data_IF_722875869375
#
_entry.id   IF_722875869375
#
_cell.length_a   1.000
_cell.length_b   1.000
_cell.length_c   1.000
_cell.angle_alpha   90.00
_cell.angle_beta   90.00
_cell.angle_gamma   90.00
#
_symmetry.space_group_name_H-M   'P 1'
#
loop_
_entity.id
_entity.type
_entity.pdbx_description
1 polymer ?
#
# COMPACT_ATOMS: atom_id res chain seq x y z
N UNK A 1 -3.44 -10.58 -18.82
CA UNK A 1 -2.99 -10.34 -17.45
C UNK A 1 -3.17 -12.34 -17.03
N UNK A 2 -2.10 -13.25 -16.77
CA UNK A 2 -2.16 -14.40 -15.70
C UNK A 2 -2.04 -13.82 -14.17
N UNK A 3 -3.00 -14.33 -13.49
CA UNK A 3 -2.97 -13.96 -11.65
C UNK A 3 -3.32 -15.14 -11.23
N UNK A 4 -2.29 -15.12 -10.19
CA UNK A 4 -2.28 -15.77 -8.87
C UNK A 4 -2.16 -15.19 -8.00
N UNK A 5 -2.37 -16.27 -6.66
CA UNK A 5 -2.32 -15.78 -5.38
C UNK A 5 -1.03 -16.29 -4.25
N UNK A 6 -0.56 -15.67 -3.82
CA UNK A 6 0.09 -16.41 -2.10
C UNK A 6 -0.48 -16.28 -0.64
N UNK A 7 -1.03 -17.37 -0.29
CA UNK A 7 -1.65 -17.25 1.01
C UNK A 7 -0.77 -18.11 1.93
N UNK A 8 -1.34 -18.20 3.36
CA UNK A 8 -0.67 -18.92 4.21
C UNK A 8 -1.78 -19.44 5.18
N UNK A 9 -1.90 -20.39 6.31
CA UNK A 9 -2.39 -20.14 7.29
C UNK A 9 -2.74 -19.17 8.20
N UNK A 10 -1.54 -18.68 8.29
CA UNK A 10 -1.21 -17.59 9.43
C UNK A 10 0.10 -16.43 8.57
N UNK A 11 0.07 -14.84 9.47
CA UNK A 11 1.19 -14.50 10.04
C UNK A 11 2.48 -14.53 10.20
N UNK A 12 3.55 -14.61 9.64
CA UNK A 12 5.08 -14.50 9.39
C UNK A 12 5.41 -16.23 8.51
N UNK A 13 4.65 -17.28 7.99
CA UNK A 13 4.73 -17.94 7.26
C UNK A 13 5.47 -17.52 6.35
N UNK A 14 6.18 -16.55 5.55
CA UNK A 14 6.95 -16.42 4.25
C UNK A 14 6.43 -16.26 3.41
N UNK A 15 4.57 -15.58 3.23
CA UNK A 15 4.24 -15.30 1.76
C UNK A 15 4.72 -13.99 0.96
N UNK A 16 5.34 -13.12 2.07
CA UNK A 16 6.19 -11.92 1.27
C UNK A 16 7.39 -12.54 0.42
N UNK A 17 8.28 -13.32 1.54
CA UNK A 17 9.56 -14.16 0.62
C UNK A 17 9.00 -14.93 -0.79
N UNK A 18 7.91 -15.88 -0.63
CA UNK A 18 7.28 -16.40 -1.45
C UNK A 18 7.37 -15.52 -2.65
N UNK A 19 6.40 -14.30 -2.62
CA UNK A 19 5.57 -13.51 -3.65
C UNK A 19 6.81 -12.61 -4.44
N UNK A 20 7.73 -12.29 -3.18
CA UNK A 20 8.86 -11.54 -3.87
C UNK A 20 9.87 -12.32 -5.23
N UNK A 21 9.85 -13.82 -4.57
CA UNK A 21 10.73 -14.51 -5.79
C UNK A 21 9.96 -15.04 -6.78
N UNK A 22 8.61 -15.24 -6.68
CA UNK A 22 8.10 -15.57 -7.64
C UNK A 22 8.33 -14.22 -8.88
N UNK A 23 7.51 -12.91 -8.44
CA UNK A 23 7.78 -11.58 -8.96
C UNK A 23 9.20 -11.41 -9.34
N UNK A 24 10.31 -12.38 -9.19
CA UNK A 24 11.58 -11.76 -9.65
C UNK A 24 11.99 -12.59 -10.74
N UNK A 25 10.80 -13.72 -11.43
CA UNK A 25 11.50 -14.57 -12.32
C UNK A 25 10.22 -14.08 -13.75
N UNK A 26 9.32 -13.54 -12.94
CA UNK A 26 7.90 -13.03 -14.05
C UNK A 26 8.52 -11.49 -14.72
N UNK A 27 8.60 -11.75 -16.01
CA UNK A 27 8.90 -10.35 -16.61
C UNK A 27 7.35 -10.11 -17.34
N UNK A 28 7.65 -8.35 -17.19
CA UNK A 28 6.04 -7.57 -17.34
C UNK A 28 5.36 -8.09 -16.01
N UNK A 29 5.94 -8.02 -14.85
CA UNK A 29 5.05 -8.52 -14.13
C UNK A 29 4.44 -7.36 -12.98
N UNK A 30 3.33 -7.38 -11.77
CA UNK A 30 3.19 -6.64 -11.08
C UNK A 30 2.52 -7.22 -9.66
N UNK A 31 2.60 -6.85 -8.82
CA UNK A 31 2.63 -7.31 -7.31
C UNK A 31 1.21 -6.51 -7.07
N UNK A 32 0.28 -7.50 -6.61
CA UNK A 32 -0.83 -6.83 -5.79
C UNK A 32 -0.33 -7.61 -4.15
N UNK A 33 -1.26 -6.25 -3.50
CA UNK A 33 -1.56 -6.72 -1.80
C UNK A 33 -2.84 -6.43 -1.27
N UNK A 34 -3.25 -7.69 -0.70
CA UNK A 34 -4.73 -7.55 -0.52
C UNK A 34 -4.92 -6.71 1.18
N UNK A 35 -5.49 -5.67 1.26
CA UNK A 35 -5.37 -4.56 2.49
C UNK A 35 -4.24 -3.26 2.25
N UNK A 36 -4.16 -2.92 3.02
CA UNK A 36 -3.87 -1.14 3.09
C UNK A 36 -2.39 -1.05 3.49
N UNK A 37 -1.77 -2.34 3.34
CA UNK A 37 -0.09 -2.39 3.66
C UNK A 37 0.53 -1.61 2.36
N UNK A 38 1.44 -0.65 2.66
CA UNK A 38 2.83 -0.12 1.52
C UNK A 38 3.49 -0.46 1.94
N UNK A 39 4.43 -1.29 3.10
CA UNK A 39 5.46 -1.73 3.30
C UNK A 39 5.94 -3.52 2.06
N UNK A 40 5.00 -3.44 2.40
CA UNK A 40 5.31 -5.38 1.28
C UNK A 40 4.69 -4.80 0.32
N UNK A 41 3.81 -3.73 -0.05
CA UNK A 41 4.05 -3.12 -1.46
C UNK A 41 5.14 -2.87 -2.04
N UNK A 42 6.09 -2.05 -1.11
CA UNK A 42 6.84 -1.19 -1.79
C UNK A 42 8.22 -2.31 -1.91
N UNK A 43 8.50 -3.53 -1.19
CA UNK A 43 9.25 -4.56 -1.57
C UNK A 43 8.90 -5.14 -2.83
N UNK A 44 8.13 -5.24 -3.36
CA UNK A 44 7.37 -5.81 -4.35
C UNK A 44 7.52 -4.85 -5.98
N UNK A 45 7.05 -4.10 -5.36
CA UNK A 45 8.12 -2.66 -6.44
C UNK A 45 9.70 -2.30 -6.91
N UNK A 46 9.74 -2.48 -5.66
CA UNK A 46 11.77 -2.69 -6.07
C UNK A 46 11.68 -3.67 -6.79
N UNK A 47 11.84 -4.98 -6.87
CA UNK A 47 11.42 -6.44 -7.30
C UNK A 47 11.01 -6.09 -9.09
N UNK A 48 9.95 -5.70 -9.02
CA UNK A 48 9.48 -5.97 -10.43
C UNK A 48 10.12 -4.08 -10.99
N UNK A 49 10.21 -3.14 -10.70
CA UNK A 49 10.42 -2.05 -10.83
C UNK A 49 9.17 -1.53 -11.25
N UNK A 50 7.41 -2.02 -11.09
CA UNK A 50 6.54 -1.98 -11.39
C UNK A 50 6.07 -1.54 -10.30
N UNK A 51 4.89 -0.30 -10.30
CA UNK A 51 4.17 -0.50 -8.69
C UNK A 51 3.38 -1.31 -8.50
N UNK A 52 3.44 -1.85 -6.92
CA UNK A 52 2.38 -2.70 -6.59
C UNK A 52 0.61 -1.97 -6.37
N UNK A 53 -0.64 -2.91 -5.97
CA UNK A 53 -1.43 -2.46 -6.41
C UNK A 53 -2.53 -2.98 -5.17
N UNK A 54 -2.71 -2.28 -4.37
CA UNK A 54 -3.49 -2.33 -3.16
C UNK A 54 -5.23 -2.91 -3.53
N UNK A 55 -5.17 -3.95 -2.56
CA UNK A 55 -7.05 -4.66 -3.50
C UNK A 55 -7.48 -4.42 -1.86
N UNK A 56 -8.46 -3.21 -1.42
CA UNK A 56 -9.03 -3.01 -0.70
C UNK A 56 -10.79 -2.62 -0.39
N UNK A 57 -11.77 -3.86 0.01
CA UNK A 57 -12.94 -2.90 -0.32
C UNK A 57 -13.01 -1.97 0.29
N UNK A 58 -13.12 -1.78 1.71
CA UNK A 58 -13.36 -1.05 2.44
C UNK A 58 -12.85 0.69 2.12
N UNK A 59 -11.61 0.93 1.81
CA UNK A 59 -10.93 2.21 1.30
C UNK A 59 -11.45 2.26 -0.29
N UNK A 60 -11.37 1.64 -1.10
CA UNK A 60 -11.77 1.66 -2.36
C UNK A 60 -13.39 2.05 -2.74
N UNK A 61 -14.30 1.32 -1.70
CA UNK A 61 -15.80 0.94 -2.24
C UNK A 61 -15.87 0.05 -3.38
N UNK A 62 -16.78 0.87 -4.28
CA UNK A 62 -16.71 -0.80 -5.04
C UNK A 62 -15.68 -0.12 -6.42
N UNK A 63 -14.70 0.44 -6.27
CA UNK A 63 -13.71 0.60 -7.34
C UNK A 63 -12.95 -0.55 -6.68
N UNK A 64 -12.64 -0.89 -5.86
CA UNK A 64 -11.62 -2.20 -5.75
C UNK A 64 -11.92 -3.16 -6.96
N UNK A 65 -12.84 -3.38 -7.62
CA UNK A 65 -13.26 -4.40 -8.69
C UNK A 65 -12.34 -4.33 -9.69
N UNK A 66 -11.98 -2.91 -10.31
CA UNK A 66 -11.30 -2.16 -11.13
C UNK A 66 -10.26 -1.80 -11.01
N UNK A 67 -9.20 -1.99 -9.98
CA UNK A 67 -8.04 -2.67 -9.70
C UNK A 67 -7.27 -3.23 -10.37
N UNK A 68 -7.40 -4.59 -11.02
CA UNK A 68 -6.64 -5.84 -11.16
C UNK A 68 -7.31 -5.06 -12.85
N UNK A 69 -8.31 -4.54 -13.24
CA UNK A 69 -8.48 -4.32 -14.93
C UNK A 69 -7.43 -2.90 -15.15
N UNK A 70 -7.16 -1.93 -14.07
CA UNK A 70 -5.75 -0.76 -14.09
C UNK A 70 -4.90 -1.43 -14.63
N UNK A 71 -4.12 -2.72 -13.67
CA UNK A 71 -2.95 -3.55 -14.08
C UNK A 71 -2.72 -3.95 -15.10
N UNK A 72 -3.97 -4.95 -15.29
CA UNK A 72 -4.27 -5.84 -16.53
C UNK A 72 -4.03 -5.28 -17.87
N UNK A 73 -4.48 -3.86 -18.14
CA UNK A 73 -3.51 -2.57 -18.95
C UNK A 73 -2.47 -2.63 -19.11
N UNK A 74 -1.36 -2.57 -18.65
CA UNK A 74 -0.32 -2.71 -18.46
C UNK A 74 0.98 -3.67 -18.11
N UNK A 75 0.49 -4.62 -17.88
CA UNK A 75 1.06 -6.00 -17.56
C UNK A 75 0.41 -7.81 -17.80
N UNK A 76 1.29 -8.53 -18.15
CA UNK A 76 1.50 -9.73 -18.55
C UNK A 76 0.79 -10.79 -17.02
N UNK A 77 1.48 -10.29 -16.11
CA UNK A 77 1.38 -11.08 -14.65
C UNK A 77 1.10 -10.42 -13.64
N UNK A 78 0.43 -11.24 -12.72
CA UNK A 78 -0.13 -10.58 -11.69
C UNK A 78 0.45 -11.50 -10.36
N UNK A 79 0.59 -10.88 -8.93
CA UNK A 79 0.84 -12.18 -8.11
C UNK A 79 0.43 -11.24 -7.05
N UNK A 80 -0.72 -12.11 -6.41
CA UNK A 80 -1.40 -11.17 -5.65
C UNK A 80 -1.22 -11.95 -3.89
N UNK A 81 -0.52 -11.21 -3.19
CA UNK A 81 -0.38 -11.21 -2.00
C UNK A 81 -1.39 -11.33 -1.21
N UNK A 82 -1.73 -12.32 -0.12
CA UNK A 82 -2.72 -12.23 1.05
C UNK A 82 -2.14 -11.20 1.87
N UNK A 83 -3.12 -11.22 3.14
CA UNK A 83 -2.99 -10.22 4.57
C UNK A 83 -3.27 -11.37 5.39
N UNK A 84 -2.67 -11.36 6.07
CA UNK A 84 -2.77 -12.14 7.61
C UNK A 84 -2.77 -13.99 6.88
N UNK A 85 -3.49 -14.74 7.60
CA UNK A 85 -3.92 -15.67 7.28
C UNK A 85 -5.22 -16.01 6.22
N UNK A 86 -5.43 -17.11 5.62
CA UNK A 86 -6.28 -17.22 4.27
C UNK A 86 -7.65 -16.75 4.80
N UNK A 87 -7.97 -17.03 6.30
CA UNK A 87 -9.53 -16.40 6.41
C UNK A 87 -9.53 -15.62 7.29
N UNK A 88 -8.50 -14.68 7.44
CA UNK A 88 -8.33 -13.93 8.96
C UNK A 88 -9.04 -12.71 8.04
N UNK A 89 -9.84 -11.90 9.40
CA UNK A 89 -10.40 -10.41 8.33
C UNK A 89 -10.62 -9.33 9.79
N UNK A 90 -9.43 -8.98 9.86
CA UNK A 90 -9.23 -7.65 10.80
C UNK A 90 -9.86 -6.32 10.58
N UNK A 91 -10.99 -6.41 9.94
CA UNK A 91 -11.71 -4.99 9.23
C UNK A 91 -13.01 -5.35 9.85
N UNK A 92 -14.21 -4.23 9.84
CA UNK A 92 -15.57 -4.14 10.26
C UNK A 92 -16.04 -5.02 9.47
N UNK A 93 -16.06 -5.09 8.18
CA UNK A 93 -16.34 -5.96 7.25
C UNK A 93 -15.52 -7.54 6.76
N UNK A 94 -16.03 -8.54 6.17
CA UNK A 94 -15.59 -9.66 5.73
C UNK A 94 -14.14 -9.40 4.46
N UNK A 95 -13.24 -8.90 4.39
CA UNK A 95 -12.08 -8.85 3.79
C UNK A 95 -11.05 -9.77 3.74
N UNK A 96 -11.28 -10.65 4.16
CA UNK A 96 -9.87 -11.76 4.34
C UNK A 96 -9.51 -12.11 2.64
N UNK A 97 -8.47 -12.58 2.93
CA UNK A 97 -7.62 -13.09 1.58
C UNK A 97 -8.57 -13.89 0.78
N UNK A 98 -9.07 -15.30 1.49
CA UNK A 98 -10.25 -16.14 0.90
C UNK A 98 -11.49 -15.58 0.24
N UNK A 99 -12.00 -14.04 0.97
CA UNK A 99 -12.79 -13.39 0.38
C UNK A 99 -12.57 -12.51 -1.34
N UNK A 100 -11.12 -12.09 -1.07
CA UNK A 100 -10.68 -11.57 -2.85
C UNK A 100 -10.59 -12.78 -3.85
N UNK A 101 -9.85 -13.90 -2.98
CA UNK A 101 -9.67 -14.93 -4.50
C UNK A 101 -10.67 -15.82 -4.95
N UNK A 102 -11.98 -15.87 -3.87
CA UNK A 102 -12.95 -16.74 -4.27
C UNK A 102 -13.82 -15.79 -5.41
N UNK A 103 -14.10 -13.93 -4.75
CA UNK A 103 -14.77 -13.09 -5.96
C UNK A 103 -14.43 -12.59 -7.25
N UNK A 104 -13.14 -13.07 -7.15
CA UNK A 104 -11.95 -12.79 -8.42
C UNK A 104 -11.47 -14.10 -9.12
N UNK A 105 -11.63 -15.41 -8.59
CA UNK A 105 -11.58 -16.44 -9.29
C UNK A 105 -10.01 -16.77 -8.96
N UNK A 106 -9.47 -16.25 -8.26
CA UNK A 106 -7.42 -16.19 -7.89
C UNK A 106 -7.22 -17.24 -7.65
N UNK A 107 -6.39 -18.41 -8.42
CA UNK A 107 -5.94 -19.51 -7.64
C UNK A 107 -4.97 -19.11 -7.16
N UNK A 108 -4.11 -20.13 -5.75
CA UNK A 108 -3.65 -19.56 -5.21
C UNK A 108 -2.32 -20.64 -4.89
N UNK A 109 -1.09 -20.40 -4.58
CA UNK A 109 -0.48 -21.01 -3.79
C UNK A 109 -0.21 -20.91 -2.51
N UNK A 110 -0.57 -22.02 -1.71
CA UNK A 110 -0.52 -21.73 0.00
C UNK A 110 0.91 -21.67 0.52
N UNK A 111 1.35 -21.29 1.40
CA UNK A 111 3.18 -21.15 1.79
C UNK A 111 2.64 -22.03 3.07
N UNK A 112 3.45 -23.30 3.93
CA UNK A 112 3.56 -23.58 5.31
C UNK A 112 4.37 -23.44 5.26
N UNK A 113 4.72 -22.63 6.78
CA UNK A 113 6.00 -22.91 7.58
C UNK A 113 5.75 -24.01 8.32
N UNK A 114 7.07 -24.66 7.92
CA UNK A 114 7.03 -26.41 8.73
C UNK A 114 7.99 -26.28 9.73
N UNK A 115 8.99 -25.08 10.01
CA UNK A 115 10.14 -24.86 11.16
C UNK A 115 9.85 -26.08 12.53
N UNK A 116 8.12 -25.95 12.47
CA UNK A 116 8.27 -26.80 13.99
C UNK A 116 7.15 -27.70 13.80
N UNK A 117 6.85 -28.44 12.45
CA UNK A 117 6.00 -28.92 11.69
C UNK A 117 6.91 -30.37 11.13
N UNK A 118 6.45 -31.45 11.22
CA UNK A 118 6.46 -32.95 10.05
C UNK A 118 4.84 -32.91 9.59
N UNK A 119 5.04 -34.28 9.19
CA UNK A 119 3.62 -35.19 8.76
C UNK A 119 2.68 -33.98 9.13
N UNK A 120 2.19 -33.76 10.20
CA UNK A 120 0.99 -32.71 10.97
C UNK A 120 0.88 -31.17 10.06
N UNK A 121 1.90 -31.35 8.95
CA UNK A 121 1.75 -30.02 8.09
C UNK A 121 0.62 -29.99 7.40
N UNK A 122 0.66 -31.06 6.70
CA UNK A 122 -0.14 -31.84 5.98
C UNK A 122 -1.70 -31.64 6.59
N UNK A 123 -1.83 -31.85 7.61
CA UNK A 123 -3.34 -31.76 8.44
C UNK A 123 -4.07 -30.43 8.85
N UNK A 124 -2.68 -29.59 8.96
CA UNK A 124 -3.30 -28.64 9.23
C UNK A 124 -3.33 -27.74 7.72
N UNK A 125 -2.94 -27.87 6.52
CA UNK A 125 -2.77 -27.61 5.60
C UNK A 125 -3.92 -27.88 4.76
N UNK A 126 -4.69 -28.78 4.74
CA UNK A 126 -5.58 -29.79 4.69
C UNK A 126 -6.94 -28.33 4.72
N UNK A 127 -7.38 -27.93 5.64
CA UNK A 127 -8.05 -26.94 6.29
C UNK A 127 -8.20 -25.69 5.05
N UNK A 128 -6.99 -25.62 4.49
CA UNK A 128 -6.60 -24.18 3.71
C UNK A 128 -6.49 -24.37 2.27
N UNK A 129 -6.71 -25.62 1.95
CA UNK A 129 -6.67 -26.45 0.82
C UNK A 129 -8.27 -26.09 -0.16
N UNK A 130 -8.36 -25.94 -1.12
CA UNK A 130 -9.83 -25.81 -1.76
C UNK A 130 -9.55 -26.12 -3.11
N UNK A 131 -10.94 -25.30 -3.75
CA UNK A 131 -10.90 -25.78 -5.87
C UNK A 131 -10.11 -24.67 -6.03
N UNK A 132 -9.41 -23.55 -5.65
CA UNK A 132 -8.42 -22.27 -6.34
C UNK A 132 -7.24 -22.62 -5.62
N UNK A 133 -6.74 -24.15 -4.95
CA UNK A 133 -5.11 -24.29 -4.68
C UNK A 133 -4.60 -24.73 -5.86
N UNK A 134 -3.34 -23.87 -6.30
CA UNK A 134 -2.54 -24.64 -6.97
C UNK A 134 -1.90 -25.60 -6.53
N UNK A 135 -1.52 -25.44 -5.44
CA UNK A 135 -0.27 -26.77 -4.86
C UNK A 135 0.49 -25.59 -3.48
N UNK A 136 1.26 -26.34 -3.01
CA UNK A 136 1.95 -25.93 -1.86
C UNK A 136 3.06 -25.65 -1.80
N UNK A 137 3.76 -24.36 -0.94
CA UNK A 137 5.27 -24.28 -0.89
C UNK A 137 5.55 -24.49 0.55
N UNK A 138 6.42 -25.37 0.55
CA UNK A 138 6.84 -25.97 2.02
C UNK A 138 8.27 -24.85 2.55
N UNK A 139 7.94 -24.20 3.49
CA UNK A 139 8.71 -22.93 3.56
C UNK A 139 9.41 -23.58 4.80
N UNK A 140 10.72 -23.13 5.08
CA UNK A 140 11.58 -23.52 6.44
C UNK A 140 12.11 -24.75 6.65
N UNK A 141 11.83 -25.43 5.95
CA UNK A 141 12.55 -27.30 6.55
C UNK A 141 14.24 -26.89 6.58
N UNK A 142 14.25 -28.15 7.98
CA UNK A 142 15.26 -28.18 8.28
C UNK A 142 16.64 -28.97 7.56
N UNK A 143 16.13 -29.45 6.70
CA UNK A 143 16.94 -31.14 6.30
C UNK A 143 16.26 -31.67 5.30
N UNK A 144 16.79 -32.81 4.83
CA UNK A 144 16.27 -33.14 3.58
C UNK A 144 15.51 -34.40 3.77
N UNK A 145 15.92 -35.22 4.97
CA UNK A 145 14.92 -36.17 5.76
C UNK A 145 13.79 -35.66 6.56
N UNK A 146 13.59 -34.15 6.69
CA UNK A 146 12.57 -33.04 7.19
C UNK A 146 11.56 -33.05 6.23
N UNK A 147 12.55 -32.75 5.05
CA UNK A 147 11.45 -32.08 3.82
C UNK A 147 10.94 -33.26 3.51
N UNK A 148 11.19 -34.60 2.98
CA UNK A 148 10.52 -35.72 2.90
C UNK A 148 9.69 -36.51 3.79
N UNK A 149 9.71 -36.41 5.07
CA UNK A 149 9.17 -36.47 6.09
C UNK A 149 7.46 -35.53 5.80
N UNK A 150 7.70 -34.35 5.52
CA UNK A 150 6.83 -32.93 5.49
C UNK A 150 5.95 -33.69 4.06
N UNK A 151 6.88 -33.67 2.69
CA UNK A 151 6.27 -33.80 1.33
C UNK A 151 5.15 -34.86 1.44
N UNK A 152 5.65 -36.01 1.89
CA UNK A 152 5.02 -37.50 2.04
C UNK A 152 3.26 -37.22 2.24
N UNK A 153 2.63 -37.07 3.34
CA UNK A 153 1.16 -37.08 2.93
C UNK A 153 0.84 -35.86 1.73
N UNK A 154 1.50 -34.92 1.29
CA UNK A 154 1.10 -34.15 0.15
C UNK A 154 0.96 -34.66 -1.34
N UNK A 155 2.26 -35.81 -1.18
CA UNK A 155 1.90 -36.51 -2.38
C UNK A 155 0.88 -37.72 -2.39
N UNK A 156 0.77 -38.05 -1.34
CA UNK A 156 -0.21 -39.30 -1.27
C UNK A 156 -1.58 -39.09 -1.26
N UNK A 157 -1.71 -37.35 -1.15
CA UNK A 157 -3.20 -37.02 -1.38
C UNK A 157 -3.33 -35.92 -2.79
N UNK A 158 -2.16 -36.25 -3.50
CA UNK A 158 -2.66 -35.61 -4.70
C UNK A 158 -2.33 -34.05 -4.78
N UNK A 159 -1.40 -33.89 -3.86
CA UNK A 159 -1.19 -31.97 -3.53
C UNK A 159 0.05 -31.92 -4.09
N UNK A 160 -0.09 -31.17 -5.26
CA UNK A 160 1.37 -30.70 -6.11
C UNK A 160 2.60 -29.82 -5.08
N UNK A 161 3.38 -30.01 -4.56
CA UNK A 161 4.11 -29.53 -3.90
C UNK A 161 5.25 -27.81 -5.18
N UNK A 162 4.52 -27.25 -5.44
CA UNK A 162 5.50 -25.90 -6.04
C UNK A 162 6.64 -25.42 -5.69
N UNK A 163 7.02 -25.69 -4.28
CA UNK A 163 8.38 -25.42 -4.05
C UNK A 163 8.33 -26.01 -2.60
N UNK A 164 10.28 -26.16 -2.21
CA UNK A 164 10.55 -26.33 -1.19
C UNK A 164 11.68 -25.17 -1.00
N UNK A 165 11.49 -24.79 0.44
CA UNK A 165 12.59 -23.66 0.77
C UNK A 165 13.31 -24.25 2.18
N UNK A 166 14.85 -24.31 2.47
CA UNK A 166 15.45 -24.76 3.48
C UNK A 166 15.02 -23.51 4.15
N UNK A 167 15.37 -23.76 5.30
CA UNK A 167 15.85 -22.85 6.37
C UNK A 167 16.82 -22.19 6.41
N UNK A 168 17.42 -20.93 6.22
CA UNK A 168 18.62 -19.86 6.11
C UNK A 168 18.18 -18.74 6.28
N UNK A 169 19.17 -17.99 6.82
CA UNK A 169 19.22 -16.76 7.65
C UNK A 169 19.33 -15.78 6.36
N UNK A 170 19.57 -16.04 5.12
CA UNK A 170 20.14 -14.96 4.11
C UNK A 170 18.64 -15.19 3.17
N UNK A 171 17.30 -16.32 3.67
CA UNK A 171 16.21 -15.83 2.56
C UNK A 171 15.39 -15.02 3.65
N UNK A 172 15.56 -14.40 4.61
CA UNK A 172 14.54 -14.10 5.65
C UNK A 172 14.74 -12.27 5.48
N UNK A 173 13.56 -12.29 5.19
CA UNK A 173 13.41 -10.72 4.78
C UNK A 173 13.19 -10.31 6.54
N UNK A 174 13.29 -9.22 6.80
CA UNK A 174 14.13 -8.87 7.89
C UNK A 174 12.34 -8.72 8.71
N UNK A 175 12.19 -9.36 9.49
CA UNK A 175 10.45 -8.61 10.07
C UNK A 175 10.95 -6.78 10.16
N UNK A 176 9.53 -6.41 10.32
CA UNK A 176 9.06 -5.28 10.35
C UNK A 176 9.32 -4.83 11.72
N UNK A 177 10.19 -3.93 12.26
CA UNK A 177 10.59 -2.82 12.94
C UNK A 177 9.19 -1.57 12.60
N UNK A 178 8.39 -1.77 12.35
CA UNK A 178 7.50 -0.60 11.92
C UNK A 178 8.50 0.96 12.17
N UNK A 179 8.66 1.88 10.86
CA UNK A 179 9.31 2.48 10.74
C UNK A 179 10.61 3.10 10.06
N UNK A 180 11.29 1.39 9.92
CA UNK A 180 12.67 1.87 9.54
C UNK A 180 13.56 1.12 8.48
N UNK A 181 12.34 0.19 7.76
CA UNK A 181 12.61 -0.17 6.71
C UNK A 181 11.65 -0.05 4.97
N UNK A 182 11.88 0.96 4.41
CA UNK A 182 10.99 0.82 3.17
C UNK A 182 11.49 0.15 2.12
N UNK A 183 11.00 -0.55 0.75
CA UNK A 183 11.66 -1.51 0.05
C UNK A 183 13.14 -0.85 -0.77
N UNK A 184 13.24 0.48 -0.72
CA UNK A 184 14.26 1.89 -0.99
C UNK A 184 15.35 1.50 -0.06
N UNK A 185 15.29 0.77 0.97
CA UNK A 185 16.34 0.27 1.93
C UNK A 185 16.99 -0.48 2.19
N UNK A 186 16.21 -1.12 1.20
CA UNK A 186 16.50 -2.68 1.50
C UNK A 186 17.47 -3.28 0.16
N UNK A 187 18.48 -2.88 0.31
CA UNK A 187 19.52 -3.39 -1.28
C UNK A 187 19.68 -4.57 -1.53
N UNK A 188 19.24 -5.50 -0.66
CA UNK A 188 19.41 -6.79 -0.95
C UNK A 188 18.04 -7.55 -1.37
N UNK A 189 17.68 -7.35 -1.23
CA UNK A 189 16.10 -7.63 -1.65
C UNK A 189 15.55 -8.32 -3.12
N UNK A 190 16.93 -7.66 -4.40
CA UNK A 190 16.39 -8.45 -5.00
C UNK A 190 17.70 -10.00 -5.50
N UNK A 191 18.60 -9.80 -4.43
CA UNK A 191 19.62 -10.78 -4.10
C UNK A 191 18.57 -12.26 -3.61
N UNK A 192 18.25 -11.85 -2.41
CA UNK A 192 17.36 -12.47 -1.71
C UNK A 192 16.52 -13.11 -2.69
N UNK A 193 15.36 -12.68 -3.22
CA UNK A 193 14.18 -12.83 -4.21
C UNK A 193 14.93 -13.86 -5.24
N UNK A 194 15.73 -13.30 -5.84
CA UNK A 194 16.21 -14.21 -6.80
C UNK A 194 16.99 -15.50 -6.22
N UNK A 195 17.52 -15.38 -4.67
CA UNK A 195 18.60 -16.90 -4.54
C UNK A 195 17.31 -17.98 -4.41
N UNK A 196 15.87 -17.22 -3.34
CA UNK A 196 14.40 -18.02 -3.04
C UNK A 196 13.90 -18.33 -4.09
N UNK A 197 14.24 -17.43 -5.27
CA UNK A 197 13.33 -18.27 -6.56
C UNK A 197 13.38 -19.75 -7.15
N UNK A 198 14.59 -20.21 -7.01
CA UNK A 198 15.98 -21.43 -7.56
C UNK A 198 14.75 -22.62 -7.00
N UNK A 199 14.05 -22.45 -5.45
CA UNK A 199 14.22 -23.50 -5.02
C UNK A 199 11.51 -23.52 -5.26
N UNK A 200 11.63 -22.47 -6.75
CA UNK A 200 10.14 -22.49 -6.82
C UNK A 200 9.94 -23.51 -8.10
N UNK A 201 9.07 -24.20 -8.20
CA UNK A 201 8.38 -24.37 -9.87
C UNK A 201 7.77 -23.61 -10.17
N UNK A 202 8.07 -22.87 -11.68
CA UNK A 202 7.64 -21.51 -12.22
C UNK A 202 6.43 -22.37 -13.55
N UNK A 203 6.48 -23.55 -13.57
CA UNK A 203 5.68 -24.50 -15.10
C UNK A 203 4.31 -24.67 -14.55
N UNK A 204 3.70 -24.27 -13.64
CA UNK A 204 2.11 -24.11 -13.32
C UNK A 204 1.90 -22.46 -13.82
N UNK A 205 2.59 -21.66 -14.16
CA UNK A 205 2.40 -20.43 -14.37
C UNK A 205 1.85 -20.36 -15.85
N UNK A 206 2.49 -21.36 -16.90
CA UNK A 206 2.04 -21.42 -18.33
C UNK A 206 0.90 -21.91 -18.23
N UNK A 207 0.13 -22.24 -17.71
CA UNK A 207 -1.56 -23.62 -17.60
C UNK A 207 -1.94 -22.24 -16.93
N UNK A 208 -2.02 -21.11 -16.46
CA UNK A 208 -2.77 -20.33 -15.87
C UNK A 208 -3.44 -19.70 -16.76
N UNK A 209 -4.57 -19.53 -16.89
CA UNK A 209 -5.71 -18.73 -17.81
C UNK A 209 -5.30 -17.59 -17.67
N UNK A 210 -5.54 -16.53 -18.82
CA UNK A 210 -5.20 -15.24 -19.57
C UNK A 210 -6.69 -15.08 -19.05
N UNK A 211 -6.53 -13.87 -18.03
CA UNK A 211 -7.70 -13.07 -17.81
C UNK A 211 -8.04 -11.81 -18.48
N UNK A 212 -9.41 -11.81 -18.87
CA UNK A 212 -9.82 -10.44 -19.30
C UNK A 212 -10.26 -9.79 -18.23
N UNK A 213 -10.32 -8.48 -17.90
CA UNK A 213 -10.91 -7.35 -16.59
C UNK A 213 -11.75 -6.70 -16.76
N UNK A 214 -12.64 -6.58 -17.07
CA UNK A 214 -13.41 -5.03 -17.24
C UNK A 214 -12.73 -3.80 -16.51
N UNK A 215 -12.44 -3.16 -18.09
CA UNK A 215 -11.90 -1.91 -17.48
C UNK A 215 -13.36 -0.73 -17.39
N UNK A 216 -13.34 -0.30 -16.19
CA UNK A 216 -13.91 1.03 -15.91
C UNK A 216 -14.09 1.69 -17.37
N UNK A 217 -15.63 1.91 -17.96
CA UNK A 217 -14.95 2.98 -18.63
C UNK A 217 -13.90 3.94 -18.93
N UNK A 218 -13.47 4.22 -19.94
CA UNK A 218 -12.37 5.55 -20.01
C UNK A 218 -13.11 6.73 -19.80
N UNK A 219 -12.99 7.23 -18.31
CA UNK A 219 -13.33 8.68 -18.34
C UNK A 219 -12.51 9.32 -19.27
N UNK A 220 -13.07 9.64 -20.42
CA UNK A 220 -12.60 11.22 -21.49
C UNK A 220 -11.68 11.50 -20.26
N UNK A 221 -10.15 11.50 -20.46
CA UNK A 221 -9.38 12.74 -20.51
C UNK A 221 -9.84 14.07 -21.02
N UNK A 222 -10.33 14.54 -20.28
CA UNK A 222 -10.75 16.30 -20.55
C UNK A 222 -9.99 17.13 -20.21
N UNK A 223 -8.50 16.50 -19.21
CA UNK A 223 -7.47 17.68 -18.74
C UNK A 223 -6.54 17.90 -19.26
N UNK A 224 -6.84 19.21 -20.37
CA UNK A 224 -5.80 19.66 -21.22
C UNK A 224 -4.77 19.84 -20.35
N UNK A 225 -3.76 19.59 -19.87
CA UNK A 225 -2.40 20.35 -19.59
C UNK A 225 -2.12 20.35 -17.82
N UNK A 226 -3.03 19.88 -17.49
CA UNK A 226 -3.27 20.33 -15.59
C UNK A 226 -2.38 19.50 -15.46
N UNK A 227 -1.57 20.37 -14.78
CA UNK A 227 0.12 19.76 -13.53
C UNK A 227 -0.10 19.54 -12.32
N UNK A 228 -0.31 18.32 -12.26
CA UNK A 228 -0.51 17.58 -10.78
C UNK A 228 1.04 17.07 -10.53
N UNK A 229 1.36 17.83 -9.07
CA UNK A 229 2.62 17.14 -8.45
C UNK A 229 2.67 16.65 -7.44
N UNK A 230 3.57 15.37 -7.22
CA UNK A 230 3.70 14.56 -6.22
C UNK A 230 4.55 14.29 -5.46
N UNK A 231 4.84 14.50 -4.18
CA UNK A 231 6.03 14.36 -2.93
C UNK A 231 6.40 12.27 -3.62
N UNK A 232 7.49 12.65 -3.78
CA UNK A 232 7.87 11.14 -4.43
C UNK A 232 9.48 10.69 -3.86
N UNK A 233 9.43 10.49 -2.81
CA UNK A 233 11.04 10.22 -2.22
C UNK A 233 10.86 9.51 -1.09
N UNK A 234 12.32 9.84 -0.35
CA UNK A 234 12.66 8.56 0.81
C UNK A 234 11.57 9.07 2.41
N UNK A 235 11.32 10.57 2.08
CA UNK A 235 10.31 11.16 3.06
C UNK A 235 8.40 10.50 2.58
N UNK A 236 8.76 11.08 1.72
CA UNK A 236 6.99 10.96 0.81
C UNK A 236 6.99 9.68 0.08
N UNK A 237 6.63 8.46 0.51
CA UNK A 237 6.63 7.16 -0.58
C UNK A 237 5.36 6.11 -0.33
N UNK A 238 4.39 6.55 0.15
CA UNK A 238 3.23 5.53 0.90
C UNK A 238 1.81 6.44 0.22
N UNK A 239 1.99 5.51 -1.37
CA UNK A 239 0.33 5.90 -2.16
C UNK A 239 0.32 4.44 -2.27
N UNK A 240 -1.05 4.68 -2.88
CA UNK A 240 -2.11 3.78 -3.24
C UNK A 240 -1.60 3.92 -4.91
N UNK A 241 -1.61 3.07 -5.35
CA UNK A 241 -1.42 2.66 -7.14
C UNK A 241 -2.30 3.24 -7.73
N UNK A 242 -3.77 2.83 -7.18
CA UNK A 242 -4.62 3.37 -8.12
C UNK A 242 -5.08 4.59 -7.88
N UNK A 243 -4.71 5.65 -6.64
CA UNK A 243 -5.10 6.95 -6.78
C UNK A 243 -3.86 7.61 -7.70
N UNK A 244 -3.29 6.99 -7.83
CA UNK A 244 -1.61 7.59 -8.78
C UNK A 244 -2.13 7.35 -10.04
N UNK A 245 -2.85 6.51 -10.32
CA UNK A 245 -3.70 5.95 -11.76
C UNK A 245 -4.36 6.89 -11.91
N UNK A 246 -5.74 7.11 -11.32
CA UNK A 246 -6.75 7.97 -11.02
C UNK A 246 -6.24 9.31 -11.33
N UNK A 247 -5.14 10.37 -10.60
CA UNK A 247 -4.24 11.40 -10.98
C UNK A 247 -3.73 11.34 -12.42
N UNK A 248 -3.08 10.68 -12.78
CA UNK A 248 -2.78 10.28 -14.43
C UNK A 248 -3.77 10.27 -15.38
N UNK A 249 -4.94 9.79 -14.88
CA UNK A 249 -6.38 10.46 -16.17
C UNK A 249 -6.90 11.64 -15.91
N UNK A 250 -6.35 12.16 -14.63
CA UNK A 250 -6.72 13.73 -14.40
C UNK A 250 -6.10 14.78 -15.55
N UNK A 251 -5.02 14.39 -15.28
CA UNK A 251 -3.60 15.70 -15.71
C UNK A 251 -2.39 15.26 -15.90
N UNK A 252 -0.98 15.61 -16.08
CA UNK A 252 -0.10 15.70 -16.09
C UNK A 252 0.50 15.23 -15.25
N UNK A 253 0.78 14.15 -14.02
CA UNK A 253 1.61 13.91 -13.60
C UNK A 253 3.40 14.01 -13.45
N UNK A 254 3.78 15.14 -12.35
CA UNK A 254 5.08 15.35 -12.20
C UNK A 254 5.74 14.74 -11.03
N UNK A 255 6.73 14.52 -10.88
CA UNK A 255 7.03 14.15 -9.06
C UNK A 255 8.31 14.86 -9.16
N UNK A 256 8.53 15.57 -7.84
CA UNK A 256 9.38 16.71 -7.18
C UNK A 256 9.74 15.17 -5.39
N UNK A 257 10.97 15.81 -5.38
CA UNK A 257 11.46 15.11 -4.21
C UNK A 257 11.69 16.45 -2.57
N UNK A 258 10.72 16.48 -2.22
CA UNK A 258 10.95 17.50 -0.90
C UNK A 258 12.56 17.33 -0.28
N UNK A 259 13.20 16.41 -0.31
CA UNK A 259 14.19 15.96 0.79
C UNK A 259 15.52 16.34 0.12
N UNK A 260 15.24 16.28 -1.57
CA UNK A 260 15.98 16.81 -2.53
C UNK A 260 16.72 18.63 -2.25
N UNK A 261 15.77 19.12 -1.82
CA UNK A 261 15.55 20.56 -2.11
C UNK A 261 14.55 21.02 -3.09
N UNK A 262 13.92 20.20 -3.69
CA UNK A 262 12.56 20.27 -5.14
C UNK A 262 11.86 20.77 -4.43
N UNK A 263 10.70 21.88 -5.67
CA UNK A 263 9.50 21.80 -5.04
C UNK A 263 8.75 22.33 -6.64
N UNK A 264 7.33 22.09 -6.26
CA UNK A 264 6.53 21.85 -7.71
C UNK A 264 6.92 23.62 -8.45
N UNK A 265 6.41 23.59 -9.88
CA UNK A 265 6.61 24.68 -10.81
C UNK A 265 5.11 24.60 -10.73
N UNK A 266 4.38 26.20 -11.34
CA UNK A 266 2.86 26.27 -11.49
C UNK A 266 2.40 25.06 -11.47
N UNK A 267 1.60 24.71 -10.16
CA UNK A 267 0.95 23.34 -10.20
C UNK A 267 -0.30 23.54 -10.02
N UNK A 268 -1.50 22.74 -10.64
CA UNK A 268 -2.95 23.13 -10.53
C UNK A 268 -3.58 22.06 -9.37
N UNK A 269 -2.20 20.88 -8.69
CA UNK A 269 -2.32 20.54 -7.60
C UNK A 269 -1.26 19.81 -7.32
N UNK A 270 -0.94 19.52 -5.84
CA UNK A 270 0.24 18.85 -5.15
C UNK A 270 -0.54 17.91 -4.35
N UNK A 271 -0.15 16.96 -4.36
CA UNK A 271 0.02 15.68 -3.29
C UNK A 271 1.20 15.51 -2.62
N UNK A 272 1.11 15.11 -1.22
CA UNK A 272 1.52 14.61 0.15
C UNK A 272 0.86 13.27 -0.09
N UNK A 273 1.89 12.37 0.05
CA UNK A 273 0.95 11.20 0.94
C UNK A 273 2.15 10.77 1.64
N UNK A 274 1.85 9.66 2.26
CA UNK A 274 2.81 9.54 3.51
C UNK A 274 3.89 9.07 3.64
N UNK A 275 4.38 8.20 4.84
CA UNK A 275 6.12 8.20 4.74
C UNK A 275 6.28 8.43 6.40
N UNK A 276 7.89 8.52 6.58
CA UNK A 276 8.45 8.94 7.56
C UNK A 276 9.07 10.64 7.05
N UNK A 277 8.30 11.41 7.00
CA UNK A 277 9.28 12.84 7.10
C UNK A 277 9.85 13.19 8.38
N UNK A 278 9.67 12.64 9.53
CA UNK A 278 10.37 12.88 10.73
C UNK A 278 11.46 12.07 10.90
N UNK A 279 11.90 11.16 10.13
CA UNK A 279 13.49 10.68 9.59
C UNK A 279 14.08 12.02 8.86
N UNK A 280 14.07 12.75 8.22
CA UNK A 280 14.24 13.60 7.71
C UNK A 280 13.58 15.41 7.74
N UNK A 281 13.61 15.52 8.58
CA UNK A 281 13.37 16.67 9.55
C UNK A 281 14.27 17.46 8.88
N UNK A 282 15.58 17.53 9.29
CA UNK A 282 16.48 18.19 9.10
C UNK A 282 15.89 18.63 7.56
N UNK A 283 16.62 18.18 6.47
CA UNK A 283 16.43 18.04 4.92
C UNK A 283 15.52 19.17 4.50
N UNK A 284 14.18 18.13 5.22
CA UNK A 284 12.47 19.30 4.85
C UNK A 284 12.38 20.83 5.72
N UNK A 285 13.42 20.82 6.56
CA UNK A 285 13.18 22.40 7.28
C UNK A 285 13.85 23.29 6.76
N UNK A 286 15.12 22.71 5.76
CA UNK A 286 15.71 23.24 5.28
C UNK A 286 15.47 23.95 3.74
N UNK A 287 14.38 23.00 2.72
CA UNK A 287 13.92 23.33 1.91
C UNK A 287 12.71 24.82 1.99
N UNK A 288 13.21 25.94 2.59
CA UNK A 288 12.40 26.96 2.63
C UNK A 288 11.69 27.32 1.03
N UNK A 289 12.17 26.88 0.08
CA UNK A 289 11.90 27.48 -1.48
C UNK A 289 10.30 26.71 -1.10
N UNK A 290 10.54 25.13 -0.79
CA UNK A 290 9.44 24.71 -1.15
C UNK A 290 8.21 24.74 0.17
N UNK A 291 8.78 25.25 1.56
CA UNK A 291 8.01 25.57 2.19
C UNK A 291 6.81 26.94 1.78
N UNK A 292 7.71 28.18 1.77
CA UNK A 292 7.11 29.18 1.30
C UNK A 292 6.01 29.36 0.11
N UNK A 293 6.81 28.61 -0.93
CA UNK A 293 5.48 28.28 -2.38
C UNK A 293 4.43 27.31 -1.71
N UNK A 294 4.40 26.04 -0.82
CA UNK A 294 3.25 25.22 -0.70
C UNK A 294 2.46 26.73 0.31
N UNK A 295 2.94 27.57 1.02
CA UNK A 295 2.10 28.31 1.88
C UNK A 295 1.29 29.47 1.56
N UNK A 296 1.93 30.16 0.06
CA UNK A 296 1.10 30.73 -1.04
C UNK A 296 0.33 30.13 -1.96
N UNK A 297 0.74 29.28 -1.78
CA UNK A 297 -0.20 28.37 -2.82
C UNK A 297 -1.34 28.17 -2.03
N UNK A 298 -1.30 27.69 -0.79
CA UNK A 298 -2.52 26.96 0.38
C UNK A 298 -3.44 28.34 0.49
N UNK A 299 -2.77 29.79 0.37
CA UNK A 299 -3.30 31.00 0.61
C UNK A 299 -4.26 31.23 -0.18
N UNK A 300 -3.62 31.22 -1.48
CA UNK A 300 -3.86 31.36 -2.92
C UNK A 300 -5.18 30.65 -3.43
N UNK A 301 -5.72 29.92 -2.39
CA UNK A 301 -6.97 28.53 -2.58
C UNK A 301 -6.25 27.53 -3.63
N UNK A 302 -4.64 26.92 -3.50
CA UNK A 302 -4.45 26.21 -4.87
C UNK A 302 -5.05 24.70 -3.94
N UNK A 303 -5.13 23.95 -5.05
CA UNK A 303 -5.74 22.40 -5.08
C UNK A 303 -4.23 21.59 -4.02
N UNK A 304 -4.42 21.31 -2.61
CA UNK A 304 -3.70 20.55 -1.78
C UNK A 304 -3.77 19.54 -0.94
N UNK A 305 -3.73 17.86 -1.37
CA UNK A 305 -3.91 16.97 -0.37
C UNK A 305 -2.83 16.54 0.11
N UNK A 306 -2.74 16.27 1.39
CA UNK A 306 -1.82 15.63 2.51
C UNK A 306 -2.37 14.50 3.09
N UNK A 307 -1.77 13.32 3.34
CA UNK A 307 -2.31 12.65 3.69
C UNK A 307 -1.07 12.01 5.09
N UNK A 308 -1.46 11.94 5.93
CA UNK A 308 0.03 10.74 6.98
C UNK A 308 1.34 11.98 7.21
N UNK A 309 2.16 11.43 6.53
CA UNK A 309 3.33 12.23 6.95
C UNK A 309 2.92 13.34 5.98
N UNK A 310 2.68 13.42 4.71
CA UNK A 310 1.93 15.18 3.95
C UNK A 310 1.40 15.59 4.97
N UNK A 311 0.47 15.15 5.97
CA UNK A 311 -0.27 16.59 7.25
C UNK A 311 0.68 16.54 7.41
N UNK A 312 1.86 15.91 8.30
CA UNK A 312 2.69 15.99 9.38
C UNK A 312 3.23 17.06 8.53
N UNK A 313 4.46 17.13 7.41
CA UNK A 313 4.57 18.21 6.65
C UNK A 313 4.14 19.30 6.69
N UNK A 314 2.73 19.85 6.50
CA UNK A 314 2.12 20.74 6.32
C UNK A 314 1.81 21.31 7.61
N UNK A 315 2.07 20.86 8.68
CA UNK A 315 2.05 21.69 9.98
C UNK A 315 3.25 23.11 10.17
N UNK A 316 3.01 23.55 11.24
CA UNK A 316 4.19 24.35 11.74
C UNK A 316 5.30 23.62 11.90
N UNK A 317 5.67 22.64 12.37
CA UNK A 317 6.88 22.49 13.08
C UNK A 317 6.79 20.70 13.77
N UNK A 318 7.88 20.16 13.78
CA UNK A 318 7.44 18.53 14.33
C UNK A 318 9.11 18.54 15.22
N UNK A 319 8.36 17.98 16.29
CA UNK A 319 9.41 17.46 17.39
C UNK A 319 9.94 15.90 16.99
N UNK A 320 10.83 16.23 16.88
CA UNK A 320 11.97 14.51 16.85
C UNK A 320 12.77 14.60 17.74
N UNK A 321 13.48 13.36 17.88
CA UNK A 321 14.66 12.82 18.71
C UNK A 321 15.63 13.74 18.81
N UNK A 322 15.82 14.65 17.45
CA UNK A 322 17.12 15.16 17.36
C UNK A 322 16.48 16.70 17.67
N UNK A 323 15.62 17.72 17.92
CA UNK A 323 15.17 18.75 18.04
C UNK A 323 14.05 18.90 17.19
N UNK A 324 13.73 20.64 17.27
CA UNK A 324 12.11 20.70 16.64
C UNK A 324 12.59 21.68 15.40
N UNK A 325 11.73 21.16 14.49
CA UNK A 325 12.02 21.67 12.91
C UNK A 325 10.92 22.41 12.19
N UNK A 326 10.82 23.68 12.16
CA UNK A 326 10.14 23.95 10.90
C UNK A 326 9.53 23.20 9.59
N UNK A 327 8.33 23.12 9.42
CA UNK A 327 8.03 22.37 8.30
C UNK A 327 7.23 23.17 7.02
N UNK A 328 6.29 22.70 6.85
CA UNK A 328 5.59 23.11 5.68
C UNK A 328 4.71 24.27 6.30
N UNK A 329 4.18 24.86 7.02
CA UNK A 329 3.34 26.07 8.11
C UNK A 329 2.34 26.30 7.12
N UNK A 330 1.05 25.68 6.60
CA UNK A 330 0.52 26.08 5.64
C UNK A 330 -0.45 25.58 7.76
N UNK A 331 -0.92 24.90 8.21
CA UNK A 331 -1.36 24.75 9.75
C UNK A 331 -0.43 24.86 10.49
N UNK A 332 -0.97 25.52 11.95
CA UNK A 332 -0.70 25.81 13.22
C UNK A 332 -0.05 25.44 14.02
N UNK A 333 0.10 24.16 13.66
CA UNK A 333 -0.09 23.03 14.95
C UNK A 333 1.21 22.27 15.24
N UNK A 334 1.66 21.48 16.18
CA UNK A 334 2.99 20.87 16.20
C UNK A 334 2.40 19.38 16.05
N UNK A 335 3.82 18.59 15.46
CA UNK A 335 3.62 17.26 15.10
C UNK A 335 4.65 16.74 16.44
N UNK A 336 3.94 15.75 17.22
CA UNK A 336 5.08 15.41 18.29
C UNK A 336 4.66 13.07 17.97
N UNK A 337 6.30 12.99 18.39
CA UNK A 337 6.25 11.86 18.35
C UNK A 337 5.16 10.73 19.52
N UNK A 338 5.19 9.58 18.93
CA UNK A 338 4.09 8.64 20.16
C UNK A 338 4.92 7.21 19.94
N UNK A 339 4.48 6.93 21.19
CA UNK A 339 5.55 5.45 21.94
C UNK A 339 4.62 4.45 20.92
N UNK A 340 3.09 4.69 20.61
CA UNK A 340 2.11 3.56 20.19
C UNK A 340 1.58 3.91 18.99
N UNK A 341 1.81 2.67 18.24
CA UNK A 341 1.28 2.52 16.80
C UNK A 341 -0.35 2.71 16.71
N UNK A 342 -0.55 3.89 16.11
CA UNK A 342 -1.56 4.00 15.91
C UNK A 342 -2.36 3.38 14.52
N UNK A 343 -2.67 1.89 14.27
CA UNK A 343 -3.06 1.33 13.06
C UNK A 343 -4.86 0.63 12.84
N UNK A 344 -5.26 1.29 12.04
CA UNK A 344 -6.99 0.86 12.24
C UNK A 344 -7.54 1.59 10.88
N UNK A 345 -8.60 0.84 10.40
CA UNK A 345 -9.23 1.26 9.33
C UNK A 345 -9.88 2.40 9.77
N UNK A 346 -10.44 3.42 9.11
CA UNK A 346 -11.40 4.76 9.34
C UNK A 346 -12.52 4.89 8.98
N UNK A 347 -13.38 5.36 9.44
CA UNK A 347 -14.62 5.70 8.99
C UNK A 347 -14.76 7.46 9.42
N UNK A 348 -14.84 8.42 8.71
CA UNK A 348 -15.25 9.07 9.22
C UNK A 348 -16.54 10.01 8.28
N UNK A 349 -17.45 11.19 9.01
CA UNK A 349 -18.15 11.95 8.60
C UNK A 349 -17.55 12.92 8.40
N UNK A 350 -18.13 13.67 6.89
CA UNK A 350 -17.35 14.76 6.63
C UNK A 350 -19.04 16.07 6.94
N UNK A 351 -18.59 16.81 8.02
CA UNK A 351 -19.28 17.97 8.89
C UNK A 351 -19.27 19.35 7.89
N UNK A 352 -18.19 19.37 6.67
CA UNK A 352 -17.93 20.48 5.95
C UNK A 352 -17.82 20.01 4.61
N UNK A 353 -17.83 20.65 3.54
CA UNK A 353 -17.35 20.34 2.09
C UNK A 353 -15.64 20.77 2.17
N UNK A 354 -15.13 19.86 1.83
CA UNK A 354 -13.92 19.89 1.21
C UNK A 354 -13.45 19.62 -0.57
N UNK A 355 -12.16 19.79 -0.77
CA UNK A 355 -11.36 19.31 -1.93
C UNK A 355 -11.84 17.92 -2.50
N UNK A 356 -11.65 16.63 -1.54
CA UNK A 356 -12.19 15.08 -1.37
C UNK A 356 -13.66 15.04 -1.12
N UNK A 357 -14.68 15.95 -0.30
CA UNK A 357 -15.26 15.73 0.38
C UNK A 357 -16.46 16.46 0.65
N UNK A 358 -17.86 15.94 0.49
CA UNK A 358 -18.97 16.75 0.50
C UNK A 358 -20.16 17.12 2.26
N UNK A 359 -20.49 17.71 2.42
CA UNK A 359 -20.79 17.44 4.00
C UNK A 359 -22.15 16.66 4.08
N UNK A 360 -22.12 15.70 5.13
CA UNK A 360 -22.87 14.21 5.27
C UNK A 360 -21.95 12.93 4.75
N UNK A 361 -21.41 13.32 3.60
CA UNK A 361 -20.67 11.86 3.03
C UNK A 361 -19.93 11.26 4.18
N UNK A 362 -20.17 9.87 4.35
CA UNK A 362 -19.56 8.85 5.23
C UNK A 362 -18.36 8.42 4.29
N UNK A 363 -17.02 8.97 4.66
CA UNK A 363 -15.72 8.16 3.91
C UNK A 363 -15.41 7.47 4.58
N UNK A 364 -14.35 6.66 4.01
CA UNK A 364 -13.70 5.80 5.02
C UNK A 364 -12.18 5.55 4.29
N UNK A 365 -11.16 5.25 5.18
CA UNK A 365 -9.66 5.32 4.59
C UNK A 365 -9.20 3.99 5.64
N UNK A 366 -7.78 4.74 6.39
CA UNK A 366 -7.02 3.72 7.24
C UNK A 366 -5.84 4.58 7.83
N UNK A 367 -5.67 4.31 8.53
CA UNK A 367 -4.67 5.33 9.47
C UNK A 367 -3.63 4.45 9.89
N UNK A 368 -2.44 5.27 9.72
CA UNK A 368 -1.08 4.50 10.39
C UNK A 368 -0.17 4.92 10.79
N UNK A 369 -0.14 5.37 12.28
CA UNK A 369 1.40 6.81 12.60
C UNK A 369 1.52 6.33 13.85
N UNK A 370 3.09 6.49 14.06
CA UNK A 370 3.27 7.01 15.25
C UNK A 370 3.68 8.27 15.86
N UNK A 371 2.80 9.43 15.49
CA UNK A 371 2.36 10.53 15.92
C UNK A 371 0.95 10.72 16.15
N UNK A 372 1.18 12.35 17.52
CA UNK A 372 0.49 13.00 17.31
C UNK A 372 0.01 14.78 17.06
N UNK A 373 -1.13 15.67 16.63
CA UNK A 373 -0.47 16.31 16.05
C UNK A 373 -1.42 17.22 17.05
N UNK A 374 -0.84 18.25 17.75
CA UNK A 374 -1.32 19.63 18.86
C UNK A 374 -2.24 20.65 17.49
N UNK A 375 -3.07 21.14 16.52
CA UNK A 375 -3.34 21.78 16.22
C UNK A 375 -5.39 22.05 16.69
N UNK A 376 -5.43 23.57 16.64
CA UNK A 376 -6.47 24.26 16.66
C UNK A 376 -7.73 24.15 15.70
N UNK A 377 -6.52 24.17 14.07
CA UNK A 377 -7.38 24.68 12.93
C UNK A 377 -8.70 23.39 12.25
N UNK A 378 -9.26 24.64 11.76
CA UNK A 378 -10.60 24.13 11.36
C UNK A 378 -10.20 22.67 10.74
N UNK A 379 -11.50 21.39 11.42
CA UNK A 379 -11.26 20.09 11.14
C UNK A 379 -13.07 19.91 10.12
N UNK A 380 -12.51 19.17 9.02
CA UNK A 380 -13.70 18.75 8.00
C UNK A 380 -14.26 17.59 8.43
N UNK A 381 -13.70 16.73 9.16
CA UNK A 381 -13.60 15.24 9.64
C UNK A 381 -14.13 14.95 11.01
N UNK A 382 -15.61 14.38 11.34
CA UNK A 382 -15.44 13.65 12.44
C UNK A 382 -15.11 11.76 12.46
N UNK A 383 -14.44 11.27 13.69
CA UNK A 383 -14.27 10.10 13.15
C UNK A 383 -14.99 9.29 13.65
N UNK A 384 -15.83 8.56 13.14
CA UNK A 384 -17.07 7.33 13.74
C UNK A 384 -16.05 5.46 13.78
N UNK A 385 -15.29 5.70 13.59
CA UNK A 385 -13.98 4.84 13.68
C UNK A 385 -12.43 5.09 13.31
N UNK A 386 -11.37 5.21 14.33
CA UNK A 386 -10.36 5.20 13.91
C UNK A 386 -9.79 6.83 14.82
N UNK A 387 -8.60 7.38 15.45
CA UNK A 387 -8.21 7.97 16.04
C UNK A 387 -8.73 9.64 15.50
N UNK A 388 -7.69 9.80 14.62
CA UNK A 388 -7.10 10.75 13.99
C UNK A 388 -6.36 11.86 14.85
N UNK A 389 -6.99 13.39 14.88
CA UNK A 389 -6.69 14.35 15.47
C UNK A 389 -7.73 14.54 16.39
N UNK A 390 -7.16 13.53 17.84
CA UNK A 390 -8.72 14.37 19.25
C UNK A 390 -9.73 13.62 18.85
N UNK A 391 -10.19 12.74 18.05
CA UNK A 391 -11.40 11.64 17.34
C UNK A 391 -11.81 12.79 16.00
N UNK A 392 -11.39 13.87 15.43
CA UNK A 392 -11.69 14.00 14.28
C UNK A 392 -10.45 14.20 12.95
N UNK A 393 -10.50 14.84 12.03
CA UNK A 393 -9.51 14.34 11.20
C UNK A 393 -9.90 15.53 10.03
N UNK A 394 -8.56 15.67 8.42
CA UNK A 394 -9.46 16.10 7.75
C UNK A 394 -8.99 17.67 8.13
N UNK A 395 -7.79 18.72 8.63
CA UNK A 395 -7.84 20.28 8.63
C UNK A 395 -7.66 20.52 6.88
N UNK A 396 -7.90 21.66 7.32
CA UNK A 396 -8.58 22.20 6.33
C UNK A 396 -8.62 23.67 5.91
N UNK A 397 -7.44 24.52 5.12
CA UNK A 397 -7.56 25.96 4.77
C UNK A 397 -7.58 25.99 3.29
N UNK A 398 -8.82 26.86 3.33
CA UNK A 398 -9.56 27.18 1.78
C UNK A 398 -9.77 25.49 0.92
N UNK A 399 -8.65 25.54 -0.35
CA UNK A 399 -8.50 23.91 -1.29
C UNK A 399 -7.49 22.99 -0.61
N UNK A 400 -7.05 23.13 0.62
CA UNK A 400 -5.87 22.58 1.02
C UNK A 400 -6.49 21.48 2.46
N UNK A 401 -6.43 20.40 2.33
CA UNK A 401 -6.85 19.05 3.23
C UNK A 401 -6.07 18.01 3.61
N UNK A 402 -5.46 18.45 4.82
CA UNK A 402 -5.15 17.61 5.76
C UNK A 402 -5.35 16.53 6.53
N UNK A 403 -4.71 15.16 6.26
CA UNK A 403 -5.93 13.94 7.09
C UNK A 403 -4.49 13.15 7.31
N UNK A 404 -4.53 12.07 8.71
CA UNK A 404 -4.08 11.23 9.13
C UNK A 404 -4.56 9.80 8.54
N UNK A 405 -6.05 10.24 7.88
CA UNK A 405 -6.29 9.08 7.38
C UNK A 405 -5.72 8.57 5.63
N UNK A 406 -5.57 7.98 5.30
CA UNK A 406 -4.88 7.56 3.51
C UNK A 406 -6.60 7.14 2.86
N UNK A 407 -6.83 7.81 1.77
CA UNK A 407 -7.78 7.36 1.16
C UNK A 407 -7.82 7.36 -0.16
N UNK A 408 -8.35 6.30 -1.26
CA UNK A 408 -8.35 6.12 -2.64
C UNK A 408 -9.14 6.92 -3.05
N UNK A 409 -7.64 8.13 -4.17
CA UNK A 409 -8.32 9.21 -5.09
C UNK A 409 -9.23 8.70 -6.02
N UNK A 410 -8.76 7.53 -6.37
CA UNK A 410 -9.70 6.68 -7.48
C UNK A 410 -11.24 6.72 -7.41
N UNK A 411 -11.99 6.71 -6.08
CA UNK A 411 -12.95 6.82 -5.59
C UNK A 411 -13.71 8.53 -5.67
N UNK A 412 -12.64 8.95 -5.92
CA UNK A 412 -13.09 10.82 -5.67
C UNK A 412 -12.82 11.22 -7.35
N UNK A 413 -11.91 10.55 -7.90
CA UNK A 413 -11.44 11.13 -9.04
C UNK A 413 -12.62 11.57 -9.97
N UNK A 414 -13.38 11.51 -10.28
CA UNK A 414 -14.31 12.84 -10.70
C UNK A 414 -14.96 13.95 -10.46
N UNK A 415 -14.57 14.41 -8.85
CA UNK A 415 -15.30 15.10 -8.10
C UNK A 415 -13.53 16.13 -8.18
N UNK A 416 -12.39 15.37 -7.70
CA UNK A 416 -10.73 16.37 -8.10
C UNK A 416 -10.91 16.87 -9.16
N UNK A 417 -11.53 16.11 -10.42
CA UNK A 417 -11.03 16.35 -11.87
C UNK A 417 -12.06 17.91 -12.40
N UNK A 418 -13.20 17.91 -11.73
CA UNK A 418 -13.99 19.06 -11.61
C UNK A 418 -13.33 19.90 -10.78
N UNK A 419 -12.77 19.83 -9.51
CA UNK A 419 -12.21 20.78 -8.54
C UNK A 419 -10.80 21.43 -9.38
N UNK A 420 -10.26 20.76 -10.17
CA UNK A 420 -8.91 21.11 -10.45
C UNK A 420 -9.14 21.85 -12.01
N UNK A 421 -10.20 21.75 -12.95
CA UNK A 421 -10.49 21.75 -13.99
C UNK A 421 -11.50 23.95 -13.26
N UNK A 422 -11.52 24.20 -12.04
CA UNK A 422 -12.27 25.02 -11.93
C UNK A 422 -14.00 25.20 -12.13
N UNK A 423 -14.86 23.77 -11.85
CA UNK A 423 -16.07 23.53 -11.86
C UNK A 423 -16.28 22.94 -10.84
#
# INVERSE_FOLDING_TARGET
>A
MKVFGITAPMTGSGKTTVTLAFLSRLKNSTGFKIGPDYIDGGLSSRVTGNRTWNIDRWIQGKAYSSVLAGAASKYDYGVVEGVMGLYDSGSPINMSTYYYFRKFSIPYVLVIDVSKLAESAYYIAKSFITRLTLGVVINRYASQRHLEMVSKPFTEHGIPIIGAIPREDRFTVPERHLGLHTGQEMDDILEKASLVSNYLEMDFIENLPEREFQQPSPARISGGGKKIWIALDRAFNFYYADSIWALERIGNVNYFSPVSGEYPENPDMVYFGGGYPELYAPELSANHALSGMIGDYSESGGNIIAECGGLMYLEKEMETESGVYSMGGVFNGTVKKNERLTLSYTQLKAVQDSLLFRKGEVVRGHEFHYSSIVDQGEKSLVNIIGKGIDGMDGLKIKNTLGSYSHFSLNRYSKRLERKINGH
#
